data_IF_645480087100
#
_entry.id   IF_645480087100
#
_cell.length_a   1.000
_cell.length_b   1.000
_cell.length_c   1.000
_cell.angle_alpha   90.00
_cell.angle_beta   90.00
_cell.angle_gamma   90.00
#
_symmetry.space_group_name_H-M   'P 1'
#
loop_
_entity.id
_entity.type
_entity.pdbx_description
1 polymer ?
#
# COMPACT_ATOMS: atom_id res chain seq x y z
N UNK A 1 14.96 1.87 -17.40
CA UNK A 1 13.98 1.77 -17.10
C UNK A 1 13.26 0.16 -16.94
N UNK A 2 13.50 -0.95 -16.46
CA UNK A 2 13.77 -2.01 -15.96
C UNK A 2 13.05 -1.72 -14.02
N UNK A 3 13.08 -0.46 -13.61
CA UNK A 3 12.67 -0.30 -12.11
C UNK A 3 11.33 0.17 -11.62
N UNK A 4 10.81 0.93 -13.17
CA UNK A 4 9.07 2.05 -12.70
C UNK A 4 8.29 0.63 -12.91
N UNK A 5 8.79 -0.57 -13.80
CA UNK A 5 7.23 -1.89 -14.21
C UNK A 5 7.74 -2.51 -13.02
N UNK A 6 8.82 -2.91 -12.32
CA UNK A 6 8.87 -3.80 -11.13
C UNK A 6 7.81 -2.97 -10.09
N UNK A 7 7.78 -1.86 -9.79
CA UNK A 7 7.54 -0.96 -8.70
C UNK A 7 6.05 -0.97 -9.00
N UNK A 8 5.29 -0.46 -10.52
CA UNK A 8 3.96 -1.27 -10.74
C UNK A 8 3.45 -2.14 -10.15
N UNK A 9 3.95 -3.19 -10.72
CA UNK A 9 3.50 -4.43 -10.50
C UNK A 9 3.42 -4.91 -8.94
N UNK A 10 4.29 -4.83 -8.15
CA UNK A 10 4.71 -4.91 -6.70
C UNK A 10 3.26 -4.10 -6.44
N UNK A 11 3.17 -2.40 -6.27
CA UNK A 11 2.28 -1.99 -5.83
C UNK A 11 0.97 -2.61 -6.44
N UNK A 12 0.35 -2.74 -7.65
CA UNK A 12 -0.89 -3.11 -7.96
C UNK A 12 -1.19 -4.76 -7.42
N UNK A 13 0.27 -5.64 -6.85
CA UNK A 13 -0.39 -7.21 -6.06
C UNK A 13 -0.40 -6.25 -4.55
N UNK A 14 0.14 -5.66 -4.30
CA UNK A 14 0.22 -4.95 -2.81
C UNK A 14 -1.98 -4.48 -2.75
N UNK A 15 -2.20 -3.74 -3.89
CA UNK A 15 -3.23 -3.21 -3.54
C UNK A 15 -4.45 -4.45 -3.64
N UNK A 16 -4.37 -5.54 -5.00
CA UNK A 16 -5.46 -6.26 -5.36
C UNK A 16 -5.44 -7.44 -3.84
N UNK A 17 -4.29 -7.61 -2.78
CA UNK A 17 -4.35 -8.60 -2.12
C UNK A 17 -4.02 -7.98 -0.66
N UNK A 18 -3.78 -7.41 0.16
CA UNK A 18 -3.46 -7.07 1.27
C UNK A 18 -4.87 -6.33 1.54
N UNK A 19 -5.85 -5.35 1.15
CA UNK A 19 -6.63 -4.40 1.45
C UNK A 19 -8.00 -5.80 1.72
N UNK A 20 -8.04 -6.96 1.69
CA UNK A 20 -8.90 -8.22 1.59
C UNK A 20 -8.26 -8.94 3.05
N UNK A 21 -7.23 -9.01 3.16
CA UNK A 21 -6.71 -9.33 4.69
C UNK A 21 -6.93 -8.41 5.71
N UNK A 22 -6.84 -7.08 5.09
CA UNK A 22 -7.03 -5.81 6.58
C UNK A 22 -8.49 -5.59 6.56
N UNK A 23 -9.06 -5.97 5.66
CA UNK A 23 -10.84 -5.76 6.05
C UNK A 23 -11.45 -7.17 6.79
N UNK A 24 -10.68 -7.99 6.16
CA UNK A 24 -11.20 -9.53 6.85
C UNK A 24 -10.66 -9.19 8.21
N UNK A 25 -9.54 -8.88 8.36
CA UNK A 25 -8.70 -9.41 10.03
C UNK A 25 -8.44 -8.22 11.09
N UNK A 26 -9.02 -6.80 10.44
CA UNK A 26 -9.30 -5.59 11.09
C UNK A 26 -10.43 -4.98 10.93
N UNK A 27 -11.06 -5.30 10.01
CA UNK A 27 -12.58 -4.44 9.50
C UNK A 27 -12.59 -3.22 8.88
N UNK A 28 -13.28 -2.60 8.08
CA UNK A 28 -13.02 -1.32 7.22
C UNK A 28 -12.87 -0.17 7.80
N UNK A 29 -11.56 0.22 7.79
CA UNK A 29 -10.87 1.40 7.87
C UNK A 29 -10.62 2.13 7.00
N UNK A 30 -9.80 3.47 7.43
CA UNK A 30 -9.85 4.08 6.73
C UNK A 30 -8.34 4.46 6.34
N UNK A 31 -7.71 3.86 7.28
CA UNK A 31 -5.78 3.89 7.50
C UNK A 31 -5.86 2.79 8.53
N UNK A 32 -4.77 1.78 8.49
CA UNK A 32 -4.39 0.69 9.42
C UNK A 32 -3.00 1.13 10.05
N UNK A 33 -2.70 0.90 11.17
CA UNK A 33 -1.42 0.92 12.22
C UNK A 33 -0.44 0.18 10.97
N UNK A 34 1.06 0.26 11.25
CA UNK A 34 2.21 -0.54 10.65
C UNK A 34 1.98 -2.04 11.13
N UNK A 35 1.58 -2.19 12.39
CA UNK A 35 1.39 -3.38 12.40
C UNK A 35 0.70 -4.12 11.80
N UNK A 36 -0.95 -3.72 11.61
CA UNK A 36 -1.13 -4.91 11.23
C UNK A 36 -1.28 -4.49 9.27
N UNK A 37 -0.73 -4.06 8.98
CA UNK A 37 -0.05 -3.92 7.65
C UNK A 37 1.53 -4.70 7.99
N UNK A 38 1.76 -5.53 8.64
CA UNK A 38 2.89 -5.87 8.59
C UNK A 38 1.91 -7.29 8.82
N UNK A 39 1.00 -7.29 9.78
CA UNK A 39 0.36 -9.08 10.21
C UNK A 39 -0.15 -9.33 8.56
N UNK A 40 -0.88 -8.44 8.25
CA UNK A 40 -1.38 -8.71 6.75
C UNK A 40 -0.44 -9.11 5.53
N UNK A 41 1.12 -8.48 5.79
CA UNK A 41 2.29 -8.99 4.39
C UNK A 41 2.42 -10.39 4.82
N UNK A 42 2.71 -10.72 6.39
CA UNK A 42 3.24 -11.70 6.65
C UNK A 42 2.01 -12.91 6.40
N UNK A 43 0.75 -12.41 6.25
CA UNK A 43 -0.22 -14.06 6.02
C UNK A 43 0.57 -13.96 4.65
N UNK A 44 0.98 -13.64 3.90
CA UNK A 44 1.09 -13.57 2.27
C UNK A 44 2.63 -14.27 2.18
N UNK A 45 3.00 -14.83 3.01
CA UNK A 45 4.44 -15.10 3.61
C UNK A 45 5.56 -14.04 2.93
N UNK A 46 5.71 -13.03 3.05
CA UNK A 46 6.51 -11.75 2.60
C UNK A 46 7.35 -11.10 3.84
N UNK A 47 8.48 -11.07 3.64
CA UNK A 47 9.68 -11.30 4.84
C UNK A 47 10.09 -9.80 4.52
N UNK A 48 10.16 -8.97 5.65
CA UNK A 48 10.30 -7.67 6.16
C UNK A 48 11.85 -7.18 5.80
N UNK A 49 12.53 -8.26 6.07
CA UNK A 49 14.22 -8.20 5.27
C UNK A 49 14.82 -8.49 4.32
N UNK A 50 13.81 -9.62 3.51
CA UNK A 50 14.08 -9.47 2.56
C UNK A 50 13.55 -8.80 1.55
N UNK A 51 12.23 -8.40 1.45
CA UNK A 51 11.39 -7.26 0.60
C UNK A 51 10.92 -6.25 1.44
N UNK A 52 12.16 -5.21 1.85
CA UNK A 52 11.66 -3.88 2.72
C UNK A 52 10.62 -3.21 1.88
N UNK A 53 11.38 -3.09 0.32
CA UNK A 53 10.46 -2.27 -0.53
C UNK A 53 8.89 -2.18 -0.42
N UNK A 54 8.81 -3.66 -0.24
CA UNK A 54 7.04 -4.02 -0.27
C UNK A 54 6.23 -3.41 0.72
N UNK A 55 6.98 -3.49 1.97
CA UNK A 55 6.68 -2.92 3.35
C UNK A 55 6.45 -1.69 3.62
N UNK A 56 7.46 -1.05 2.91
CA UNK A 56 8.05 0.49 2.67
C UNK A 56 6.39 1.05 1.78
N UNK A 57 6.05 0.06 0.40
CA UNK A 57 4.69 0.48 -0.10
C UNK A 57 3.66 0.11 0.61
N UNK A 58 3.28 -0.95 1.04
CA UNK A 58 2.45 -1.19 1.61
C UNK A 58 1.95 -0.29 2.87
N UNK A 59 2.98 0.35 3.58
CA UNK A 59 2.78 1.18 4.89
C UNK A 59 2.18 2.65 4.05
N UNK A 60 3.18 3.31 2.95
CA UNK A 60 2.61 4.18 1.58
C UNK A 60 1.14 4.19 1.53
N UNK A 61 0.59 2.92 1.02
CA UNK A 61 -0.74 3.17 0.75
C UNK A 61 -2.12 3.11 2.05
N UNK A 62 -1.78 2.25 2.86
CA UNK A 62 -2.56 2.18 3.76
C UNK A 62 -2.60 2.76 5.34
N UNK A 63 -1.40 3.33 5.13
CA UNK A 63 -0.99 4.49 6.63
C UNK A 63 -1.78 5.46 7.01
N UNK A 64 -1.41 6.61 7.70
CA UNK A 64 -1.75 7.49 7.90
C UNK A 64 -0.71 8.64 7.55
N UNK A 65 -0.39 9.73 7.56
CA UNK A 65 0.56 10.93 6.81
C UNK A 65 1.74 10.55 8.51
N UNK A 66 0.87 10.56 9.60
CA UNK A 66 1.50 11.30 10.73
C UNK A 66 2.39 9.54 11.45
N UNK A 67 2.05 8.37 10.64
CA UNK A 67 2.44 6.98 10.59
C UNK A 67 3.60 7.04 9.39
N UNK A 68 3.32 7.78 8.30
CA UNK A 68 4.35 7.68 7.00
C UNK A 68 5.43 8.33 7.81
N UNK A 69 5.06 9.48 8.21
CA UNK A 69 6.58 10.33 8.55
C UNK A 69 7.29 9.59 9.82
N UNK A 70 6.90 9.44 10.86
CA UNK A 70 7.44 8.91 11.91
C UNK A 70 8.40 6.84 10.99
N UNK A 71 7.28 6.90 10.42
CA UNK A 71 8.44 5.66 9.41
C UNK A 71 9.77 5.83 8.96
N UNK A 72 9.91 7.05 8.69
CA UNK A 72 10.47 7.68 7.77
C UNK A 72 10.99 7.60 6.47
N UNK A 73 9.46 7.30 5.63
CA UNK A 73 8.98 6.70 4.69
C UNK A 73 9.15 8.51 3.61
N UNK A 74 8.99 8.88 4.05
CA UNK A 74 9.04 10.53 3.50
C UNK A 74 10.80 10.76 2.51
N UNK A 75 11.67 9.95 3.06
CA UNK A 75 12.84 10.19 2.38
C UNK A 75 13.20 8.48 1.22
N UNK A 76 12.23 7.77 1.69
CA UNK A 76 12.45 6.41 0.85
C UNK A 76 11.64 6.63 -0.18
N UNK A 77 10.18 7.29 -0.18
CA UNK A 77 8.72 7.02 -1.18
C UNK A 77 8.64 8.96 -1.25
N UNK A 78 9.18 9.73 -0.94
CA UNK A 78 9.22 11.35 -1.20
C UNK A 78 8.13 11.73 -0.78
N UNK A 79 6.75 12.92 -0.24
CA UNK A 79 6.01 13.39 0.47
C UNK A 79 5.01 12.21 0.39
N UNK A 80 4.11 12.28 1.58
CA UNK A 80 3.29 11.58 1.40
C UNK A 80 1.65 11.55 0.54
N UNK A 81 1.34 13.14 0.23
CA UNK A 81 0.61 13.65 -0.88
C UNK A 81 1.33 13.15 -2.46
N UNK A 82 2.24 13.35 -2.49
CA UNK A 82 3.06 12.99 -3.94
C UNK A 82 2.98 11.71 -4.15
N UNK A 83 3.29 11.17 -3.42
CA UNK A 83 3.37 9.21 -3.18
C UNK A 83 2.18 8.77 -3.60
N UNK A 84 0.68 9.22 -2.74
CA UNK A 84 -0.49 9.12 -2.88
C UNK A 84 -1.28 9.26 -4.29
N UNK A 85 -0.78 10.27 -4.72
CA UNK A 85 -1.39 10.72 -6.01
C UNK A 85 -0.34 9.92 -6.96
N UNK A 86 1.29 9.51 -7.30
CA UNK A 86 1.32 8.17 -7.54
C UNK A 86 0.97 6.82 -7.82
N UNK A 87 0.60 6.30 -6.75
CA UNK A 87 -0.74 5.26 -6.54
C UNK A 87 -1.45 5.53 -7.57
N UNK A 88 -2.31 6.52 -6.96
CA UNK A 88 -3.80 6.98 -7.74
C UNK A 88 -3.30 6.80 -9.34
N UNK A 89 -2.40 7.27 -10.09
CA UNK A 89 -2.02 7.36 -11.52
C UNK A 89 -1.76 6.12 -11.50
N UNK A 90 -0.68 5.55 -10.76
CA UNK A 90 -0.60 4.10 -11.39
C UNK A 90 -1.38 3.15 -11.30
N UNK A 91 -2.67 2.94 -10.45
CA UNK A 91 -3.93 1.94 -10.41
C UNK A 91 -4.92 2.46 -11.14
N UNK A 92 -5.21 3.45 -11.27
CA UNK A 92 -6.95 4.35 -11.93
C UNK A 92 -6.24 4.86 -12.95
N UNK A 93 -4.80 5.33 -12.85
CA UNK A 93 -4.40 6.57 -14.06
C UNK A 93 -5.11 7.63 -13.92
N UNK A 94 -5.85 7.77 -12.29
CA UNK A 94 -6.26 9.15 -12.23
C UNK A 94 -5.13 10.25 -11.13
N UNK A 95 -5.10 11.40 -11.12
CA UNK A 95 -4.55 12.20 -10.56
C UNK A 95 -5.00 11.92 -9.22
N UNK A 96 -6.15 12.16 -8.78
CA UNK A 96 -6.26 12.06 -7.44
C UNK A 96 -5.93 11.19 -6.62
N UNK A 97 -6.04 11.34 -5.05
CA UNK A 97 -5.66 9.90 -3.99
C UNK A 97 -6.23 9.30 -4.63
N UNK A 98 -6.15 8.06 -3.40
CA UNK A 98 -7.01 7.25 -3.08
C UNK A 98 -6.87 6.94 -2.34
N UNK A 99 -8.26 6.09 -1.80
CA UNK A 99 -9.11 6.15 -0.43
C UNK A 99 -9.07 4.56 -0.29
N UNK A 100 -9.14 4.41 1.30
CA UNK A 100 -9.36 2.29 1.40
C UNK A 100 -10.56 1.77 0.78
N UNK A 101 -11.41 2.69 0.11
CA UNK A 101 -13.13 2.11 -0.58
C UNK A 101 -12.15 1.35 -1.48
N UNK A 102 -11.70 2.40 -2.47
CA UNK A 102 -11.24 2.02 -3.74
C UNK A 102 -9.86 0.93 -3.42
N UNK A 103 -9.05 0.85 -2.49
CA UNK A 103 -8.47 -0.17 -2.60
C UNK A 103 -9.01 -1.40 -2.70
N UNK A 104 -10.44 -1.67 -1.47
CA UNK A 104 -10.97 -2.83 -1.22
C UNK A 104 -11.91 -3.20 -2.73
N UNK A 105 -12.80 -1.87 -3.38
CA UNK A 105 -13.01 -2.41 -4.62
C UNK A 105 -12.04 -3.19 -5.63
N UNK A 106 -10.72 -2.03 -5.76
CA UNK A 106 -9.44 -3.19 -6.49
C UNK A 106 -9.18 -4.79 -5.78
N UNK A 107 -9.32 -4.95 -5.12
CA UNK A 107 -8.96 -6.31 -4.45
C UNK A 107 -10.30 -6.84 -4.54
N UNK A 108 -11.43 -7.08 -4.61
CA UNK A 108 -12.79 -7.56 -5.13
C UNK A 108 -12.98 -7.79 -6.70
N UNK A 109 -12.24 -6.98 -7.55
CA UNK A 109 -12.20 -7.16 -9.00
C UNK A 109 -11.12 -7.86 -9.80
N UNK A 110 -10.93 -9.09 -8.60
CA UNK A 110 -9.51 -10.14 -8.92
C UNK A 110 -10.18 -11.24 -8.28
N UNK A 111 -11.19 -11.40 -7.37
CA UNK A 111 -12.03 -12.49 -7.33
C UNK A 111 -13.12 -13.20 -8.26
#
# INVERSE_FOLDING_TARGET
MFGLFKKKEKIQSIAQQVPTVLLRSFGDKSTYTPEEIDQALYEFGYDKHNDICRFHYAYGMFTCQDNYERLGLTEELGNYGHFQREIGKMLLNTPEPIDMQIYFAIAQQQQ
#
